data_IF_814294700507
#
_entry.id   IF_814294700507
#
_cell.length_a   1.000
_cell.length_b   1.000
_cell.length_c   1.000
_cell.angle_alpha   90.00
_cell.angle_beta   90.00
_cell.angle_gamma   90.00
#
_symmetry.space_group_name_H-M   'P 1'
#
loop_
_entity.id
_entity.type
_entity.pdbx_description
1 polymer ?
#
# COMPACT_ATOMS: atom_id res chain seq x y z
N UNK A 1 -24.70 -76.95 -11.91
CA UNK A 1 -23.83 -76.42 -10.86
C UNK A 1 -23.41 -74.73 -11.45
N UNK A 2 -24.21 -73.83 -10.63
CA UNK A 2 -24.46 -72.08 -11.09
C UNK A 2 -22.80 -71.68 -10.47
N UNK A 3 -22.05 -71.37 -10.66
CA UNK A 3 -20.94 -70.36 -10.32
C UNK A 3 -21.69 -68.46 -10.36
N UNK A 4 -21.91 -67.89 -9.17
CA UNK A 4 -22.28 -67.00 -8.85
C UNK A 4 -20.98 -65.65 -9.11
N UNK A 5 -20.48 -65.50 -10.19
CA UNK A 5 -19.59 -63.98 -10.24
C UNK A 5 -19.94 -62.82 -9.19
N UNK A 6 -19.59 -62.51 -8.00
CA UNK A 6 -19.95 -61.59 -7.66
C UNK A 6 -19.46 -60.51 -7.89
N UNK A 7 -19.73 -59.56 -8.31
CA UNK A 7 -18.72 -58.57 -9.02
C UNK A 7 -18.96 -56.83 -8.17
N UNK A 8 -18.44 -56.41 -6.90
CA UNK A 8 -18.54 -55.52 -6.36
C UNK A 8 -18.24 -54.19 -6.79
N UNK A 9 -18.62 -53.65 -7.79
CA UNK A 9 -18.24 -52.08 -8.18
C UNK A 9 -18.03 -50.97 -6.83
N UNK A 10 -16.38 -50.86 -7.22
CA UNK A 10 -16.15 -50.28 -6.02
C UNK A 10 -16.45 -48.61 -6.47
N UNK A 11 -17.26 -47.92 -5.81
CA UNK A 11 -17.53 -46.17 -6.13
C UNK A 11 -16.75 -45.59 -5.76
N UNK A 12 -15.57 -45.12 -6.38
CA UNK A 12 -14.58 -44.11 -6.38
C UNK A 12 -14.98 -43.11 -5.86
N UNK A 13 -15.47 -42.32 -5.07
CA UNK A 13 -16.12 -40.82 -4.87
C UNK A 13 -14.94 -40.09 -4.84
N UNK A 14 -14.55 -39.59 -5.64
CA UNK A 14 -13.36 -38.70 -5.87
C UNK A 14 -14.01 -37.02 -5.08
N UNK A 15 -13.72 -37.37 -4.24
CA UNK A 15 -14.25 -35.41 -3.44
C UNK A 15 -13.32 -34.34 -4.14
N UNK A 16 -13.80 -34.13 -5.03
CA UNK A 16 -13.27 -32.67 -5.99
C UNK A 16 -13.58 -31.69 -4.56
N UNK A 17 -12.44 -31.71 -3.93
CA UNK A 17 -12.26 -30.69 -3.28
C UNK A 17 -11.96 -29.04 -4.02
N UNK A 18 -13.08 -28.77 -4.15
CA UNK A 18 -13.05 -27.05 -5.05
C UNK A 18 -12.41 -26.33 -4.08
N UNK A 19 -10.99 -26.07 -4.16
CA UNK A 19 -10.52 -25.14 -4.14
C UNK A 19 -10.82 -23.67 -4.62
N UNK A 20 -11.79 -23.33 -3.49
CA UNK A 20 -11.83 -21.74 -4.20
C UNK A 20 -11.09 -21.30 -3.96
N UNK A 21 -10.02 -20.71 -4.62
CA UNK A 21 -8.85 -19.91 -4.29
C UNK A 21 -9.48 -18.35 -4.28
N UNK A 22 -10.16 -17.85 -3.04
CA UNK A 22 -10.73 -16.76 -2.88
C UNK A 22 -9.52 -15.81 -3.77
N UNK A 23 -9.41 -15.16 -4.71
CA UNK A 23 -8.53 -14.66 -5.81
C UNK A 23 -8.98 -12.87 -4.98
N UNK A 24 -8.11 -12.45 -3.90
CA UNK A 24 -7.91 -11.33 -3.35
C UNK A 24 -7.28 -10.67 -4.33
N UNK A 25 -7.97 -10.40 -5.36
CA UNK A 25 -8.11 -9.08 -6.66
C UNK A 25 -8.59 -7.72 -5.79
N UNK A 26 -8.11 -7.41 -5.17
CA UNK A 26 -8.35 -5.70 -4.77
C UNK A 26 -7.76 -5.81 -3.37
N UNK A 27 -7.15 -6.22 -2.65
CA UNK A 27 -6.51 -5.93 -1.55
C UNK A 27 -4.80 -5.65 -1.64
N UNK A 28 -4.34 -4.38 -2.10
CA UNK A 28 -2.81 -3.94 -1.83
C UNK A 28 -2.77 -4.61 -0.45
N UNK A 29 -1.39 -5.66 -0.84
CA UNK A 29 -0.52 -6.00 1.10
C UNK A 29 -0.04 -4.75 1.19
N UNK A 30 0.06 -3.30 0.68
CA UNK A 30 0.75 -2.46 1.43
C UNK A 30 -0.17 -1.57 1.83
N UNK A 31 -1.64 -1.41 1.68
CA UNK A 31 -2.67 -1.29 2.58
C UNK A 31 -2.83 -1.99 3.96
N UNK A 32 -3.10 -2.85 3.72
CA UNK A 32 -3.34 -4.02 5.03
C UNK A 32 -2.06 -3.88 6.07
N UNK A 33 -0.95 -3.59 5.53
CA UNK A 33 0.74 -2.94 6.18
C UNK A 33 -0.14 -1.78 6.65
N UNK A 34 -0.33 -0.85 5.90
CA UNK A 34 -0.55 0.68 6.75
C UNK A 34 -2.01 0.50 7.55
N UNK A 35 -2.70 0.11 6.92
CA UNK A 35 -3.88 -0.38 8.18
C UNK A 35 -3.41 -0.64 9.47
N UNK A 36 -2.12 -1.72 10.02
CA UNK A 36 -1.85 -2.21 11.42
C UNK A 36 -1.20 -0.95 11.71
N UNK A 37 -0.28 -0.28 10.90
CA UNK A 37 0.34 0.50 11.56
C UNK A 37 -0.50 2.21 12.06
N UNK A 38 -1.34 2.14 10.55
CA UNK A 38 -2.32 3.29 11.60
C UNK A 38 -2.64 2.91 13.22
N UNK A 39 -3.00 1.69 13.91
CA UNK A 39 -3.30 1.69 14.63
C UNK A 39 -2.28 1.30 15.86
N UNK A 40 -0.76 1.59 15.18
CA UNK A 40 0.19 1.76 16.42
C UNK A 40 -0.09 3.37 16.34
N UNK A 41 -0.05 4.24 15.50
CA UNK A 41 0.01 5.68 15.64
C UNK A 41 -1.04 6.03 17.06
N UNK A 42 -0.96 6.24 17.96
CA UNK A 42 -1.40 6.49 18.88
C UNK A 42 -1.99 8.07 19.15
N UNK A 43 -1.08 8.57 18.92
CA UNK A 43 -0.89 10.88 18.59
C UNK A 43 -0.76 11.03 17.05
N UNK A 44 -2.21 11.39 17.07
CA UNK A 44 -2.34 12.21 15.97
C UNK A 44 -1.30 14.10 15.49
N UNK A 45 -1.20 14.15 14.84
CA UNK A 45 -0.37 15.14 14.73
C UNK A 45 -1.25 16.64 14.64
N UNK A 46 -0.88 17.60 15.93
CA UNK A 46 -1.06 18.72 16.20
C UNK A 46 -0.61 19.96 16.55
N UNK A 47 -0.99 21.29 16.55
CA UNK A 47 -0.14 22.35 16.34
C UNK A 47 1.12 22.19 17.49
N UNK A 48 1.49 21.30 18.90
CA UNK A 48 2.20 21.14 19.97
C UNK A 48 3.09 19.54 19.86
N UNK A 49 2.38 18.79 18.92
CA UNK A 49 3.48 17.67 18.72
C UNK A 49 4.18 17.56 17.84
N UNK A 50 4.57 18.31 16.05
CA UNK A 50 4.91 17.80 15.38
C UNK A 50 6.42 16.94 15.55
N UNK A 51 7.33 17.21 16.42
CA UNK A 51 8.42 16.72 16.30
C UNK A 51 8.46 15.47 16.66
N UNK A 52 7.70 15.03 17.66
CA UNK A 52 6.96 14.00 17.64
C UNK A 52 6.40 13.18 17.02
N UNK A 53 5.64 13.45 16.49
CA UNK A 53 4.67 12.99 15.36
C UNK A 53 5.69 12.78 14.49
N UNK A 54 6.62 13.53 13.74
CA UNK A 54 7.38 13.92 12.73
C UNK A 54 8.42 12.35 13.02
N UNK A 55 8.72 12.15 14.31
CA UNK A 55 10.13 11.20 14.45
C UNK A 55 9.16 10.15 14.63
N UNK A 56 8.04 9.63 14.94
CA UNK A 56 7.17 8.46 14.77
C UNK A 56 6.83 7.99 13.36
N UNK A 57 6.64 9.01 12.47
CA UNK A 57 6.31 8.52 11.41
C UNK A 57 7.62 8.43 10.75
N UNK A 58 9.17 9.23 10.58
CA UNK A 58 10.09 8.72 10.04
C UNK A 58 10.43 7.24 10.42
N UNK A 59 10.34 6.35 11.80
CA UNK A 59 10.64 5.67 12.14
C UNK A 59 9.66 4.07 11.68
N UNK A 60 8.34 4.86 11.37
CA UNK A 60 7.35 4.07 10.83
C UNK A 60 7.88 3.34 9.21
N UNK A 61 8.31 4.48 8.34
CA UNK A 61 8.53 4.44 6.98
C UNK A 61 9.69 4.20 6.41
N UNK A 62 10.79 4.07 7.60
CA UNK A 62 11.75 3.41 7.37
C UNK A 62 11.82 2.18 7.31
N UNK A 63 11.26 1.94 8.99
CA UNK A 63 10.80 0.48 8.95
C UNK A 63 10.33 -0.50 7.95
N UNK A 64 9.60 0.08 7.06
CA UNK A 64 8.90 -0.53 5.79
C UNK A 64 9.13 0.08 4.23
N UNK A 65 10.67 0.21 4.49
CA UNK A 65 11.52 1.10 3.54
C UNK A 65 10.40 1.96 2.13
N UNK A 66 9.32 3.04 3.15
CA UNK A 66 9.08 4.20 2.34
C UNK A 66 9.24 5.34 2.79
N UNK A 67 10.12 5.47 3.06
CA UNK A 67 10.84 6.83 3.26
C UNK A 67 11.10 7.85 2.13
N UNK A 68 11.32 7.16 1.40
CA UNK A 68 12.47 7.33 -0.44
C UNK A 68 10.79 8.10 -1.03
N UNK A 69 9.62 7.70 -0.85
CA UNK A 69 8.45 8.62 -1.09
C UNK A 69 8.13 10.00 -0.57
N UNK A 70 8.66 10.06 0.16
CA UNK A 70 8.68 11.49 0.93
C UNK A 70 10.14 12.09 0.94
N UNK A 71 11.22 11.86 0.64
CA UNK A 71 12.29 12.18 0.62
C UNK A 71 12.26 12.42 -1.56
N UNK A 72 13.40 13.54 -1.46
CA UNK A 72 13.33 13.96 -3.05
C UNK A 72 13.98 12.94 -4.72
N UNK A 73 14.37 12.12 -3.31
CA UNK A 73 15.22 10.88 -4.02
C UNK A 73 14.41 10.28 -5.30
N UNK A 74 13.12 9.84 -5.09
CA UNK A 74 12.34 8.72 -6.22
C UNK A 74 11.76 9.22 -7.22
N UNK A 75 12.43 8.82 -8.53
CA UNK A 75 12.08 9.49 -9.49
C UNK A 75 10.77 8.47 -9.75
N UNK A 76 9.19 8.70 -10.66
CA UNK A 76 8.20 8.14 -10.95
C UNK A 76 9.00 6.82 -12.04
N UNK A 77 8.56 5.40 -11.97
CA UNK A 77 8.88 4.83 -12.99
C UNK A 77 7.84 5.19 -14.22
N UNK A 78 8.56 4.76 -15.52
CA UNK A 78 7.76 4.98 -16.72
C UNK A 78 6.03 3.91 -16.60
N UNK A 79 4.96 4.99 -17.00
CA UNK A 79 3.86 3.79 -17.00
C UNK A 79 3.92 3.07 -18.07
N UNK A 80 4.46 2.95 -19.08
CA UNK A 80 4.08 2.22 -19.88
C UNK A 80 6.00 1.09 -20.19
N UNK A 81 5.80 0.24 -20.42
CA UNK A 81 6.92 -0.76 -21.05
C UNK A 81 7.43 -0.14 -22.21
N UNK A 82 8.69 -0.38 -22.34
CA UNK A 82 9.31 -0.32 -23.60
C UNK A 82 9.46 -1.79 -24.38
N UNK A 83 9.55 -1.80 -25.47
CA UNK A 83 10.05 -2.83 -26.63
C UNK A 83 11.31 -2.95 -26.76
N UNK A 84 12.12 -3.92 -26.88
CA UNK A 84 13.69 -4.64 -26.89
C UNK A 84 14.29 -3.16 -28.03
N UNK A 85 13.22 -2.32 -28.77
CA UNK A 85 13.93 -1.18 -29.77
C UNK A 85 14.06 0.27 -28.94
N UNK A 86 13.45 0.34 -27.81
CA UNK A 86 13.18 1.32 -26.70
C UNK A 86 12.02 2.05 -27.21
N UNK A 87 10.97 1.49 -27.71
CA UNK A 87 9.80 2.41 -28.30
C UNK A 87 8.67 1.93 -27.14
N UNK A 88 7.99 3.01 -26.71
CA UNK A 88 6.72 2.67 -26.03
C UNK A 88 5.71 1.40 -26.12
N UNK A 89 5.69 0.19 -25.49
CA UNK A 89 4.06 -0.28 -25.69
C UNK A 89 3.06 0.34 -25.14
N UNK A 90 1.78 -0.88 -26.00
CA UNK A 90 0.33 -0.65 -24.83
C UNK A 90 0.46 -0.93 -23.47
N UNK A 91 1.36 -1.64 -23.40
CA UNK A 91 1.41 -2.52 -22.08
C UNK A 91 1.89 -1.76 -20.76
N UNK A 92 1.20 -1.82 -19.79
CA UNK A 92 1.48 -0.76 -18.56
C UNK A 92 3.07 -2.09 -17.84
N UNK A 93 3.56 -0.74 -17.54
CA UNK A 93 4.90 -1.21 -16.27
C UNK A 93 4.23 -1.08 -15.01
N UNK A 94 4.39 -2.51 -14.32
CA UNK A 94 4.10 -3.11 -13.03
C UNK A 94 5.12 -2.37 -12.08
N UNK A 95 5.98 -1.70 -12.07
CA UNK A 95 6.66 -0.70 -11.15
C UNK A 95 6.18 0.03 -11.11
N UNK A 96 5.60 0.82 -12.10
CA UNK A 96 4.76 2.49 -12.16
C UNK A 96 3.75 1.91 -11.47
N UNK A 97 3.11 1.08 -11.43
CA UNK A 97 1.41 0.72 -10.90
C UNK A 97 1.87 0.52 -9.47
N UNK A 98 2.94 -0.34 -8.99
CA UNK A 98 3.67 -0.64 -7.52
C UNK A 98 3.77 1.04 -7.32
N UNK A 99 4.46 1.79 -7.59
CA UNK A 99 5.08 3.22 -7.32
C UNK A 99 3.96 4.03 -7.35
N UNK A 100 2.50 4.00 -8.21
CA UNK A 100 1.70 4.72 -7.60
C UNK A 100 0.84 4.23 -6.46
N UNK A 101 0.54 3.01 -6.31
CA UNK A 101 -0.25 2.38 -5.40
C UNK A 101 0.18 2.50 -4.16
N UNK A 102 1.80 2.51 -3.69
CA UNK A 102 2.90 3.23 -2.48
C UNK A 102 2.63 4.59 -2.48
N UNK A 103 2.71 5.47 -3.19
CA UNK A 103 2.05 6.63 -3.30
C UNK A 103 1.24 7.41 -2.66
N UNK A 104 -0.04 6.95 -2.97
CA UNK A 104 -1.51 6.71 -2.78
C UNK A 104 -1.67 5.95 -1.32
N UNK A 105 -1.05 5.08 -1.09
CA UNK A 105 -1.14 4.24 0.23
C UNK A 105 -0.58 5.13 1.48
N UNK A 106 0.55 5.99 1.11
CA UNK A 106 1.17 6.52 1.79
C UNK A 106 0.39 7.99 2.55
N UNK A 107 0.14 8.55 1.14
CA UNK A 107 -1.13 9.63 1.32
C UNK A 107 -2.26 9.40 2.10
N UNK A 108 -2.57 8.17 1.83
CA UNK A 108 -3.97 7.91 3.03
C UNK A 108 -3.75 7.67 4.24
N UNK A 109 -2.34 7.15 4.39
CA UNK A 109 -1.49 6.68 6.27
C UNK A 109 -1.08 8.16 6.86
N UNK A 110 -0.90 8.90 6.14
CA UNK A 110 -0.45 10.71 6.49
C UNK A 110 -0.95 11.27 7.07
N UNK A 111 -2.86 11.14 6.22
CA UNK A 111 -3.93 11.84 5.95
C UNK A 111 -4.42 11.13 7.81
N UNK A 112 -4.68 10.04 7.80
CA UNK A 112 -5.02 9.33 8.79
C UNK A 112 -4.22 10.29 10.25
N UNK A 113 -3.19 9.95 10.22
CA UNK A 113 -2.36 10.62 11.59
C UNK A 113 -2.88 12.24 11.78
N UNK A 114 -3.30 13.02 10.25
CA UNK A 114 -3.52 14.31 11.38
C UNK A 114 -4.57 14.63 12.09
N UNK A 115 -4.86 15.48 12.66
CA UNK A 115 -5.98 15.68 13.70
C UNK A 115 -6.69 16.71 12.27
N UNK A 116 -8.25 16.85 13.13
CA UNK A 116 -8.70 17.55 12.14
C UNK A 116 -8.50 18.99 11.28
N UNK A 117 -7.80 20.01 12.71
CA UNK A 117 -7.49 21.29 12.60
C UNK A 117 -6.04 21.33 11.52
N UNK A 118 -5.19 20.08 11.41
CA UNK A 118 -4.09 20.13 10.47
C UNK A 118 -4.68 20.16 9.44
N UNK A 119 -5.59 19.09 8.76
CA UNK A 119 -6.17 18.16 7.77
C UNK A 119 -6.30 19.53 7.27
N UNK A 120 -7.13 20.65 7.36
CA UNK A 120 -7.78 21.82 6.69
C UNK A 120 -6.47 22.20 6.13
N UNK A 121 -4.67 22.32 6.65
CA UNK A 121 -3.95 23.12 5.73
C UNK A 121 -3.55 22.59 4.85
N UNK A 122 -3.88 21.42 4.60
CA UNK A 122 -3.10 20.64 3.15
C UNK A 122 -4.43 20.48 2.15
N UNK A 123 -5.47 20.99 2.58
CA UNK A 123 -6.30 20.72 1.20
C UNK A 123 -6.06 21.58 0.36
N UNK A 124 -5.87 20.76 -0.97
CA UNK A 124 -5.11 21.14 -2.09
C UNK A 124 -4.02 19.92 -2.13
N UNK A 125 -3.55 19.36 -1.20
CA UNK A 125 -2.45 18.34 -1.58
C UNK A 125 -2.91 17.08 -1.89
N UNK A 126 -2.21 16.64 -3.32
CA UNK A 126 -3.00 15.08 -3.86
C UNK A 126 -1.55 13.74 -3.66
N UNK A 127 -0.44 14.71 -3.27
CA UNK A 127 0.38 13.13 -2.71
C UNK A 127 1.20 13.28 -0.86
N UNK A 128 1.55 12.34 -0.98
CA UNK A 128 1.92 11.91 0.60
C UNK A 128 3.81 13.20 1.00
N UNK A 129 4.23 13.33 -0.32
CA UNK A 129 4.77 14.00 -0.10
C UNK A 129 4.59 15.44 -0.25
N UNK A 130 3.90 15.79 -0.88
CA UNK A 130 2.85 17.13 -0.70
C UNK A 130 2.51 17.79 0.23
N UNK A 131 1.80 16.91 1.13
CA UNK A 131 1.56 16.84 2.33
C UNK A 131 2.76 17.19 3.39
N UNK A 132 3.94 16.24 3.43
CA UNK A 132 5.14 16.34 4.05
C UNK A 132 5.44 17.77 4.05
N UNK A 133 6.01 18.26 2.92
CA UNK A 133 6.31 19.47 2.63
C UNK A 133 5.89 20.83 2.77
N UNK A 134 4.52 20.48 3.43
CA UNK A 134 3.62 21.53 3.32
C UNK A 134 3.62 21.47 5.03
N UNK A 135 4.14 20.43 5.93
CA UNK A 135 4.04 20.35 6.80
C UNK A 135 5.23 20.47 7.62
N UNK A 136 6.32 20.45 6.77
CA UNK A 136 7.83 20.58 7.40
C UNK A 136 7.85 22.42 6.99
N UNK A 137 7.32 23.15 6.40
CA UNK A 137 7.19 24.67 6.10
C UNK A 137 6.30 25.43 7.61
N UNK A 138 5.10 24.49 7.45
CA UNK A 138 4.06 24.76 8.18
C UNK A 138 5.05 25.00 9.87
N UNK A 139 5.90 23.91 10.14
CA UNK A 139 6.30 23.80 11.71
C UNK A 139 7.55 24.01 11.44
N UNK A 140 8.28 24.62 10.40
CA UNK A 140 9.47 24.69 10.18
C UNK A 140 10.46 25.79 11.83
N UNK A 141 9.61 26.27 12.19
CA UNK A 141 9.82 27.41 13.34
C UNK A 141 9.53 27.69 14.55
N UNK A 142 8.83 25.92 14.30
CA UNK A 142 8.78 24.98 15.54
C UNK A 142 9.57 24.64 16.58
N UNK A 143 11.18 24.29 15.89
CA UNK A 143 12.24 23.44 15.74
C UNK A 143 12.98 24.29 17.33
#
# INVERSE_FOLDING_TARGET
MASSANSTSSATSSSTSTHTTISTHGVNPSLLLLSNIASMMTVKLDYNNYLVWRHQIEVILEAYSMINFIEDNLEAPNPLLKDSSGNYTTEANSEYIQWRNCGQTLFTFTNSTLSPSILALRVGQRSGREVWKILEKCFASVS
#
